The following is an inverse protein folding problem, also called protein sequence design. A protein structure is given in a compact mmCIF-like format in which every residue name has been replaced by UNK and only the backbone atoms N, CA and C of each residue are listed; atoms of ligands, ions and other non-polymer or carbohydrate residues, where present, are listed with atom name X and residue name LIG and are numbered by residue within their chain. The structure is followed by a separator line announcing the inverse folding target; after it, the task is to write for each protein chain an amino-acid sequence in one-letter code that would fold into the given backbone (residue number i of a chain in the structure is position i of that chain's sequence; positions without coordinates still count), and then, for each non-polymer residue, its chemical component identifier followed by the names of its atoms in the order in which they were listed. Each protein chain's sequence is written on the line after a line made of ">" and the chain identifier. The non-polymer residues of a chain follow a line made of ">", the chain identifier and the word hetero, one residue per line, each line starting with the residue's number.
data_IF_286308499283
#
_entry.id   IF_286308499283
#
_cell.length_a   1.000
_cell.length_b   1.000
_cell.length_c   1.000
_cell.angle_alpha   90.00
_cell.angle_beta   90.00
_cell.angle_gamma   90.00
#
_symmetry.space_group_name_H-M   'P 1'
#
loop_
_entity.id
_entity.type
_entity.pdbx_description
1 polymer ?
#
# COMPACT_ATOMS: atom_id res chain seq x y z
N UNK A 1 -12.64 -8.11 -24.89
CA UNK A 1 -12.64 -8.13 -23.30
C UNK A 1 -12.35 -6.85 -22.85
N UNK A 2 -13.37 -6.07 -21.97
CA UNK A 2 -12.74 -4.66 -21.88
C UNK A 2 -11.68 -5.11 -20.51
N UNK A 3 -10.54 -4.32 -20.74
CA UNK A 3 -9.64 -4.43 -19.66
C UNK A 3 -10.16 -3.84 -18.32
N UNK A 4 -9.74 -5.08 -17.08
CA UNK A 4 -10.27 -4.29 -15.69
C UNK A 4 -9.37 -3.28 -15.36
N UNK A 5 -10.01 -2.40 -14.60
CA UNK A 5 -8.97 -1.67 -13.56
C UNK A 5 -8.31 -2.16 -13.11
N UNK A 6 -7.12 -1.57 -12.46
CA UNK A 6 -6.19 -2.20 -11.49
C UNK A 6 -7.22 -2.09 -9.70
N UNK A 7 -6.30 -2.91 -9.53
CA UNK A 7 -7.02 -2.98 -8.31
C UNK A 7 -5.72 -2.74 -7.43
N UNK A 8 -5.74 -1.32 -6.44
CA UNK A 8 -5.29 -1.06 -5.45
C UNK A 8 -5.27 -0.43 -4.19
N UNK A 9 -4.63 -1.28 -3.60
CA UNK A 9 -4.08 -1.85 -1.65
C UNK A 9 -3.09 -0.54 -1.51
N UNK A 10 -3.97 0.45 -0.34
CA UNK A 10 -3.32 1.37 0.52
C UNK A 10 -3.87 1.41 1.77
N UNK A 11 -2.89 1.84 2.54
CA UNK A 11 -3.00 1.82 3.76
C UNK A 11 -1.57 2.22 4.46
N UNK A 12 -1.65 2.15 6.01
CA UNK A 12 0.09 2.09 6.78
C UNK A 12 0.23 1.24 6.53
N UNK A 13 1.96 1.40 7.33
CA UNK A 13 2.84 0.39 6.61
C UNK A 13 2.19 -0.75 8.23
N UNK A 14 2.34 -1.71 8.04
CA UNK A 14 1.98 -3.36 9.32
C UNK A 14 0.39 -3.22 8.46
N UNK A 15 -0.27 -2.86 8.10
CA UNK A 15 -1.92 -3.04 7.39
C UNK A 15 -1.96 -4.18 7.01
N UNK A 16 -1.19 -5.23 6.37
CA UNK A 16 -1.37 -6.54 5.70
C UNK A 16 -1.09 -6.32 4.06
N UNK A 17 -1.10 -4.86 3.23
CA UNK A 17 -1.06 -5.14 2.08
C UNK A 17 -0.44 -5.95 0.90
N UNK A 18 0.77 -6.60 1.43
CA UNK A 18 1.31 -7.21 0.64
C UNK A 18 0.88 -8.76 1.21
N UNK A 19 0.80 -9.26 1.90
CA UNK A 19 0.00 -10.03 2.14
C UNK A 19 -1.25 -10.30 1.48
N UNK A 20 -2.29 -9.59 1.72
CA UNK A 20 -3.88 -9.52 0.97
C UNK A 20 -3.38 -9.37 -0.26
N UNK A 21 -2.59 -8.81 -1.19
CA UNK A 21 -2.34 -8.29 -2.53
C UNK A 21 -2.44 -9.50 -3.22
N UNK A 22 -0.85 -10.77 -2.28
CA UNK A 22 -1.03 -11.85 -2.96
C UNK A 22 -1.96 -13.14 -3.03
N UNK A 23 -3.07 -12.77 -1.66
CA UNK A 23 -3.87 -13.91 -1.92
C UNK A 23 -4.85 -13.45 -2.95
N UNK A 24 -5.14 -12.34 -3.01
CA UNK A 24 -6.16 -11.94 -3.79
C UNK A 24 -5.48 -12.32 -5.34
N UNK A 25 -4.15 -12.06 -5.84
CA UNK A 25 -3.54 -12.61 -7.07
C UNK A 25 -4.20 -13.90 -7.08
N UNK A 26 -3.53 -14.79 -6.65
CA UNK A 26 -3.89 -16.11 -6.75
C UNK A 26 -5.28 -16.60 -6.45
N UNK A 27 -6.24 -15.57 -5.79
CA UNK A 27 -8.02 -16.09 -6.07
C UNK A 27 -8.35 -15.18 -7.78
N UNK A 28 -7.78 -14.42 -7.65
CA UNK A 28 -8.22 -13.43 -9.07
C UNK A 28 -7.44 -14.17 -10.12
N UNK A 29 -6.68 -14.87 -10.26
CA UNK A 29 -5.96 -15.16 -11.47
C UNK A 29 -5.11 -14.16 -11.93
N UNK A 30 -4.29 -13.22 -11.03
CA UNK A 30 -4.02 -11.59 -11.41
C UNK A 30 -2.50 -11.03 -11.12
N UNK A 31 -1.87 -10.89 -11.56
CA UNK A 31 -0.82 -10.15 -11.55
C UNK A 31 -0.57 -9.94 -10.01
N UNK A 32 0.57 -9.76 -8.98
CA UNK A 32 0.39 -9.08 -7.92
C UNK A 32 1.90 -8.18 -8.56
N UNK A 33 1.98 -6.74 -7.99
CA UNK A 33 2.62 -5.53 -8.33
C UNK A 33 2.92 -5.08 -6.80
N UNK A 34 4.20 -5.43 -5.94
CA UNK A 34 4.35 -4.48 -4.40
C UNK A 34 5.45 -3.64 -5.31
N UNK A 35 4.93 -2.21 -4.98
CA UNK A 35 5.74 -1.61 -4.96
C UNK A 35 7.10 -1.37 -4.42
N UNK A 36 7.07 -1.37 -2.67
CA UNK A 36 8.29 -1.82 -2.22
C UNK A 36 9.37 -2.71 -3.00
N UNK A 37 8.78 -3.60 -2.66
CA UNK A 37 9.49 -4.96 -3.68
C UNK A 37 10.18 -4.70 -5.01
N UNK A 38 9.43 -3.44 -5.63
CA UNK A 38 9.97 -3.28 -7.42
C UNK A 38 10.77 -1.98 -6.92
N UNK A 39 10.83 -1.39 -5.64
CA UNK A 39 11.96 -0.66 -5.73
C UNK A 39 13.42 -1.17 -5.34
N UNK A 40 13.34 -2.20 -4.10
CA UNK A 40 14.60 -3.09 -4.23
C UNK A 40 14.82 -3.58 -5.29
N UNK A 41 14.42 -4.49 -6.06
CA UNK A 41 14.61 -4.80 -6.80
C UNK A 41 15.11 -4.13 -8.22
N UNK A 42 14.77 -3.10 -8.46
CA UNK A 42 15.33 -2.22 -9.30
C UNK A 42 16.43 -1.40 -9.18
N UNK A 43 16.88 -1.07 -7.56
CA UNK A 43 17.82 -0.71 -6.98
C UNK A 43 19.07 -1.34 -6.29
N UNK A 44 19.01 -2.61 -6.49
CA UNK A 44 19.55 -3.52 -5.65
C UNK A 44 19.70 -3.71 -4.24
N UNK A 45 18.83 -2.77 -3.28
CA UNK A 45 19.21 -1.81 -2.30
C UNK A 45 17.94 -2.26 -1.38
N UNK A 46 18.00 -2.52 0.19
CA UNK A 46 16.90 -2.42 0.54
C UNK A 46 16.30 -0.89 1.21
N UNK A 47 14.87 -0.85 1.22
CA UNK A 47 14.54 0.43 1.68
C UNK A 47 15.41 1.27 3.01
N UNK A 48 15.25 0.54 3.58
CA UNK A 48 16.00 1.29 5.03
C UNK A 48 17.21 1.81 4.22
N UNK A 49 18.26 0.85 3.36
CA UNK A 49 19.39 1.61 3.03
C UNK A 49 19.63 2.38 1.90
N UNK A 50 18.50 2.67 1.07
CA UNK A 50 17.68 3.83 0.24
C UNK A 50 17.95 4.86 1.16
N UNK A 51 16.81 5.07 2.30
CA UNK A 51 17.03 5.63 3.36
C UNK A 51 18.59 6.21 3.91
N UNK A 52 19.02 5.70 4.11
CA UNK A 52 20.40 5.77 5.24
C UNK A 52 21.19 6.85 4.42
N UNK A 53 21.31 5.39 3.00
CA UNK A 53 22.62 6.55 1.78
C UNK A 53 21.81 7.36 0.90
N UNK A 54 20.72 7.39 0.57
CA UNK A 54 20.49 8.22 -0.37
C UNK A 54 19.55 9.38 -0.07
N UNK A 55 18.83 9.17 1.63
CA UNK A 55 17.63 9.89 2.07
C UNK A 55 16.25 9.79 1.40
N UNK A 56 15.53 10.62 2.24
CA UNK A 56 13.85 10.53 1.63
C UNK A 56 13.66 10.83 0.60
N UNK A 57 13.98 11.83 -0.17
CA UNK A 57 13.96 12.79 -1.08
C UNK A 57 13.94 11.57 -2.33
N UNK A 58 15.25 10.93 -2.68
CA UNK A 58 15.30 10.26 -3.13
C UNK A 58 14.33 9.34 -3.53
N UNK A 59 14.22 8.12 -2.13
CA UNK A 59 13.34 7.71 -2.20
C UNK A 59 12.29 7.90 -3.05
N UNK A 60 11.60 8.80 -2.43
CA UNK A 60 10.27 9.46 -3.20
C UNK A 60 10.21 9.88 -4.36
N UNK A 61 11.48 9.94 -5.32
CA UNK A 61 11.59 10.06 -6.24
C UNK A 61 11.64 8.65 -7.58
N UNK A 62 11.96 7.78 -7.03
CA UNK A 62 11.74 6.49 -7.20
C UNK A 62 10.54 5.87 -7.06
N UNK A 63 10.25 5.86 -5.87
CA UNK A 63 8.30 5.45 -6.05
C UNK A 63 7.71 5.85 -6.27
N UNK A 64 7.66 7.07 -6.58
CA UNK A 64 6.52 7.98 -7.63
C UNK A 64 7.06 7.93 -9.49
N UNK A 65 8.59 7.64 -9.94
CA UNK A 65 8.67 6.85 -10.71
C UNK A 65 8.35 5.38 -11.22
N UNK A 66 8.08 4.42 -10.78
CA UNK A 66 7.89 3.10 -10.28
C UNK A 66 6.43 3.00 -10.40
N UNK A 67 5.89 3.58 -9.53
CA UNK A 67 4.44 3.39 -9.26
C UNK A 67 3.90 4.35 -10.39
N UNK A 68 3.76 5.16 -11.13
CA UNK A 68 3.43 5.75 -12.24
C UNK A 68 4.46 4.40 -13.58
N UNK A 69 4.81 4.32 -13.57
CA UNK A 69 5.01 2.99 -14.35
C UNK A 69 4.33 1.80 -14.67
N UNK A 70 4.12 1.53 -13.33
CA UNK A 70 3.23 0.07 -13.46
C UNK A 70 1.79 0.46 -13.13
N UNK A 71 1.53 1.50 -12.76
CA UNK A 71 0.09 1.85 -13.30
C UNK A 71 -0.36 1.58 -14.30
N UNK A 72 0.45 1.78 -16.04
CA UNK A 72 -0.09 1.38 -17.09
C UNK A 72 0.05 0.36 -17.07
N UNK A 73 0.27 -0.76 -16.63
CA UNK A 73 -0.13 -2.37 -16.70
C UNK A 73 -1.86 -2.22 -16.82
N UNK A 74 -2.14 -3.35 -17.04
CA UNK A 74 -3.90 -3.82 -17.09
C UNK A 74 -3.77 -4.66 -16.13
N UNK A 75 -5.17 -5.12 -15.44
CA UNK A 75 -5.37 -6.42 -14.82
C UNK A 75 -4.37 -6.83 -13.81
N UNK A 76 -4.09 -5.81 -13.08
CA UNK A 76 -3.01 -6.33 -11.84
C UNK A 76 -3.60 -5.22 -10.58
N UNK A 77 -2.88 -6.44 -9.02
CA UNK A 77 -3.42 -6.01 -7.99
C UNK A 77 -2.14 -5.47 -7.71
N UNK A 78 -2.13 -3.69 -7.14
CA UNK A 78 -1.17 -3.45 -6.95
C UNK A 78 -0.92 -2.55 -5.20
N UNK A 79 0.18 -3.18 -4.48
CA UNK A 79 0.11 -2.58 -3.19
C UNK A 79 1.37 -1.73 -3.45
N UNK A 80 1.08 -0.50 -2.68
CA UNK A 80 1.40 0.89 -2.63
C UNK A 80 2.00 1.13 -1.58
N UNK A 81 3.60 1.45 -1.63
CA UNK A 81 4.02 2.08 -0.14
C UNK A 81 2.80 3.07 0.36
N UNK A 82 3.53 2.86 2.56
CA UNK A 82 2.38 4.01 3.06
C UNK A 82 2.85 5.21 3.11
N UNK A 83 3.36 5.34 1.93
CA UNK A 83 3.68 7.17 1.91
C UNK A 83 3.27 7.14 0.33
N UNK A 84 3.24 6.56 -0.57
CA UNK A 84 2.87 6.66 -1.85
C UNK A 84 1.30 7.42 -2.06
N UNK A 85 0.50 6.91 -1.44
CA UNK A 85 -0.63 7.79 -1.79
C UNK A 85 -1.12 9.11 -1.16
N UNK A 86 0.02 9.85 -0.38
CA UNK A 86 -0.07 10.71 0.07
C UNK A 86 0.70 11.63 -0.85
N UNK A 87 1.51 11.30 -2.31
CA UNK A 87 1.80 11.96 -2.82
C UNK A 87 0.42 12.84 -4.12
N UNK A 88 0.22 13.73 -3.71
CA UNK A 88 -0.94 14.37 -4.80
C UNK A 88 -1.03 13.88 -6.11
N UNK A 89 0.51 13.87 -7.11
CA UNK A 89 0.51 13.39 -8.10
C UNK A 89 -0.12 12.05 -8.21
N UNK A 90 0.57 10.96 -7.48
CA UNK A 90 0.35 9.44 -7.35
C UNK A 90 -1.27 9.41 -7.38
N UNK A 91 -1.80 10.22 -5.93
CA UNK A 91 -3.27 9.87 -5.62
C UNK A 91 -4.14 10.04 -6.67
N UNK A 92 -3.71 11.35 -8.09
CA UNK A 92 -5.08 11.22 -8.87
C UNK A 92 -4.62 10.48 -10.18
N UNK A 93 -3.49 9.99 -10.59
CA UNK A 93 -3.04 8.76 -11.35
C UNK A 93 -4.17 7.63 -10.83
N UNK A 94 -3.84 7.19 -9.56
CA UNK A 94 -4.17 6.22 -9.03
C UNK A 94 -5.98 5.84 -8.88
N UNK A 95 -6.49 6.65 -8.29
CA UNK A 95 -7.87 7.31 -8.58
C UNK A 95 -8.74 7.30 -9.56
N UNK A 96 -7.36 7.75 -11.04
CA UNK A 96 -8.31 7.51 -12.28
C UNK A 96 -7.79 5.66 -12.55
N UNK A 97 -7.03 5.49 -12.63
CA UNK A 97 -6.49 4.59 -13.18
C UNK A 97 -6.95 3.02 -12.51
N UNK A 98 -7.52 2.70 -11.03
CA UNK A 98 -7.65 2.04 -10.66
C UNK A 98 -8.79 2.44 -9.32
N UNK A 99 -8.75 1.06 -9.17
CA UNK A 99 -10.01 0.82 -8.10
C UNK A 99 -9.37 1.03 -6.41
N UNK A 100 -9.15 1.91 -5.89
CA UNK A 100 -8.22 2.46 -4.75
C UNK A 100 -9.22 1.61 -3.45
N UNK A 101 -8.47 0.45 -2.60
CA UNK A 101 -9.62 0.08 -1.50
C UNK A 101 -7.92 0.41 -0.53
N UNK A 102 -8.67 1.16 0.73
CA UNK A 102 -7.97 1.47 2.11
C UNK A 102 -8.50 0.49 3.09
N UNK A 103 -7.05 -0.47 3.42
CA UNK A 103 -6.68 -1.43 4.68
C UNK A 103 -7.02 -0.78 5.68
N UNK A 104 -7.91 0.10 6.37
CA UNK A 104 -7.83 0.40 7.42
C UNK A 104 -7.87 -0.44 8.73
N UNK A 105 -6.88 0.09 10.14
CA UNK A 105 -6.88 -0.82 11.04
C UNK A 105 -6.69 0.55 12.09
N UNK A 106 -7.01 0.24 13.24
CA UNK A 106 -6.79 1.28 14.44
C UNK A 106 -5.28 1.14 14.95
N UNK A 107 -4.97 2.68 15.56
CA UNK A 107 -3.82 2.97 15.86
C UNK A 107 -3.16 1.86 16.29
N UNK A 108 -3.69 1.23 17.49
CA UNK A 108 -2.81 0.53 18.77
C UNK A 108 -2.30 -0.57 17.86
N UNK A 109 -3.51 -1.65 16.83
CA UNK A 109 -2.69 -2.84 16.12
C UNK A 109 -1.62 -2.34 15.12
N UNK A 110 -1.98 -0.85 14.39
CA UNK A 110 -0.89 -0.54 13.60
C UNK A 110 0.54 -0.42 14.26
N UNK A 111 0.76 0.43 15.43
CA UNK A 111 1.69 0.52 16.26
C UNK A 111 2.29 -0.83 16.84
N UNK A 112 1.75 -1.84 17.03
CA UNK A 112 2.41 -2.78 17.70
C UNK A 112 2.61 -3.73 16.41
N UNK A 113 1.91 -3.33 15.25
CA UNK A 113 2.80 -4.49 14.05
C UNK A 113 4.12 -3.53 13.69
N UNK A 114 3.91 -2.59 13.60
CA UNK A 114 4.93 -1.90 13.17
C UNK A 114 6.43 -1.87 14.20
N UNK A 115 6.27 -2.00 15.22
CA UNK A 115 6.78 -2.16 16.36
C UNK A 115 7.93 -3.52 16.32
N UNK A 116 7.19 -4.39 15.69
CA UNK A 116 7.28 -5.37 16.39
C UNK A 116 7.90 -6.04 14.57
N UNK A 117 8.23 -4.58 13.56
CA UNK A 117 8.84 -5.01 12.30
C UNK A 117 10.06 -4.11 12.07
N UNK A 118 11.33 -4.50 12.59
CA UNK A 118 12.30 -3.61 12.37
C UNK A 118 12.88 -3.07 11.08
N UNK A 119 12.05 -3.22 10.07
CA UNK A 119 12.16 -3.06 8.49
C UNK A 119 12.28 -1.92 8.21
N UNK A 120 11.50 -1.03 9.20
CA UNK A 120 10.60 0.14 8.57
C UNK A 120 11.18 1.35 8.85
N UNK A 121 12.47 2.17 8.43
CA UNK A 121 13.32 3.14 8.45
C UNK A 121 12.21 4.91 8.78
N UNK A 122 10.81 4.74 8.55
CA UNK A 122 10.22 6.24 8.96
C UNK A 122 9.69 5.76 10.06
N UNK A 123 9.81 4.99 10.77
CA UNK A 123 9.10 4.24 12.10
C UNK A 123 9.87 3.82 13.22
N UNK A 124 11.33 3.89 12.78
CA UNK A 124 12.60 3.78 13.61
C UNK A 124 12.40 4.41 14.96
N UNK A 125 12.64 5.26 14.66
CA UNK A 125 12.87 6.62 16.09
C UNK A 125 11.61 7.31 16.49
N UNK A 126 10.48 6.74 15.71
CA UNK A 126 9.41 7.27 16.39
C UNK A 126 8.55 6.87 17.29
N UNK A 127 8.15 7.71 18.59
CA UNK A 127 6.98 6.77 19.56
C UNK A 127 6.24 6.72 19.84
N UNK A 128 5.49 6.15 20.31
CA UNK A 128 3.88 6.22 20.44
C UNK A 128 2.98 7.00 19.70
N UNK A 129 3.03 7.94 20.56
CA UNK A 129 2.26 9.63 20.31
C UNK A 129 2.37 10.20 18.82
N UNK A 130 3.62 9.77 18.23
CA UNK A 130 4.46 10.28 17.06
C UNK A 130 3.72 9.11 16.18
N UNK A 131 4.10 7.84 16.45
CA UNK A 131 3.04 6.83 15.62
C UNK A 131 1.81 7.21 15.48
N UNK A 132 1.15 7.15 16.17
CA UNK A 132 -0.35 8.09 16.28
C UNK A 132 -1.00 9.02 15.64
N UNK A 133 -0.13 10.10 15.58
CA UNK A 133 -0.20 11.24 14.77
C UNK A 133 0.18 11.08 13.74
N UNK A 134 1.05 10.35 12.92
CA UNK A 134 1.30 9.52 11.49
C UNK A 134 0.41 9.00 11.43
N UNK A 135 -0.73 8.06 11.80
CA UNK A 135 -1.58 7.04 11.19
C UNK A 135 -2.68 7.88 11.19
N UNK A 136 -2.74 8.76 11.65
CA UNK A 136 -4.11 9.77 12.43
C UNK A 136 -3.81 10.82 10.79
N UNK A 137 -2.85 11.32 10.55
CA UNK A 137 -2.23 12.05 9.90
C UNK A 137 -2.32 11.52 8.14
N UNK A 138 -2.18 10.63 7.63
CA UNK A 138 -2.67 9.85 6.96
C UNK A 138 -3.81 8.90 6.15
N UNK A 139 -4.14 8.70 7.67
CA UNK A 139 -5.80 8.17 7.53
C UNK A 139 -6.35 9.45 6.78
N UNK A 140 -6.43 10.53 7.05
CA UNK A 140 -7.17 11.74 6.65
C UNK A 140 -7.06 12.02 4.97
N UNK A 141 -6.02 11.21 4.31
CA UNK A 141 -5.38 11.11 2.90
C UNK A 141 -6.05 9.89 2.70
N UNK A 142 -5.62 8.78 3.34
CA UNK A 142 -6.24 6.92 2.57
C UNK A 142 -7.87 7.31 2.82
N UNK A 143 -8.50 8.31 3.40
CA UNK A 143 -9.89 7.93 3.21
C UNK A 143 -10.69 8.65 1.81
N UNK A 144 -9.45 9.16 0.92
CA UNK A 144 -9.90 9.50 -0.29
C UNK A 144 -9.68 8.52 -1.34
N UNK A 145 -9.93 6.95 -0.71
CA UNK A 145 -9.78 6.31 -1.45
C UNK A 145 -11.21 5.73 -1.71
N UNK A 146 -11.38 4.82 -3.33
CA UNK A 146 -12.68 5.09 -3.29
C UNK A 146 -13.51 4.09 -2.66
N UNK A 147 -12.89 2.80 -1.85
CA UNK A 147 -13.04 1.86 -0.96
C UNK A 147 -12.61 2.15 0.28
N UNK A 148 -12.73 2.22 1.84
CA UNK A 148 -12.80 1.38 2.81
C UNK A 148 -13.16 0.35 3.58
N UNK A 149 -11.87 -0.52 3.92
CA UNK A 149 -12.17 -1.73 4.45
C UNK A 149 -11.51 -1.97 6.14
N UNK A 150 -12.74 -1.66 6.97
CA UNK A 150 -12.30 -1.67 8.21
C UNK A 150 -12.25 -3.07 8.97
N UNK A 151 -10.72 -3.29 9.09
CA UNK A 151 -10.06 -4.78 9.05
C UNK A 151 -10.29 -5.09 10.37
N UNK A 152 -10.38 -4.42 11.36
CA UNK A 152 -10.24 -4.98 12.97
C UNK A 152 -10.48 -6.26 13.20
N UNK A 153 -11.82 -6.92 13.19
CA UNK A 153 -12.42 -7.76 13.56
C UNK A 153 -12.35 -8.68 12.25
N UNK A 154 -11.49 -8.47 11.37
CA UNK A 154 -11.74 -9.18 10.06
C UNK A 154 -10.35 -10.08 10.18
N UNK A 155 -9.96 -11.17 9.36
CA UNK A 155 -8.90 -12.10 9.02
C UNK A 155 -8.81 -12.18 7.77
N UNK A 156 -7.77 -12.83 7.33
CA UNK A 156 -6.70 -12.41 6.10
C UNK A 156 -7.93 -12.91 4.49
N UNK A 157 -8.72 -13.54 5.06
CA UNK A 157 -9.66 -14.43 4.05
C UNK A 157 -10.94 -13.81 4.02
N UNK A 158 -11.19 -13.20 5.03
CA UNK A 158 -12.92 -12.61 5.02
C UNK A 158 -12.42 -10.88 4.71
N UNK A 159 -11.40 -10.06 4.46
CA UNK A 159 -10.61 -9.40 3.85
C UNK A 159 -10.27 -9.03 2.67
N UNK A 160 -9.97 -10.65 1.94
CA UNK A 160 -9.85 -10.84 0.70
C UNK A 160 -10.70 -11.14 0.13
N UNK A 161 -11.94 -11.84 0.71
CA UNK A 161 -13.19 -12.10 0.17
C UNK A 161 -14.85 -10.79 -0.02
N UNK A 162 -13.95 -10.13 1.20
CA UNK A 162 -14.70 -9.07 0.73
C UNK A 162 -13.87 -7.56 -0.12
N UNK A 163 -12.91 -7.77 -0.33
CA UNK A 163 -12.27 -7.05 -1.65
C UNK A 163 -12.82 -7.38 -2.87
N UNK A 164 -12.78 -8.91 -3.05
CA UNK A 164 -13.19 -9.62 -4.26
C UNK A 164 -14.87 -8.86 -4.57
N UNK A 165 -15.74 -9.16 -3.67
CA UNK A 165 -16.93 -8.53 -4.29
C UNK A 165 -16.97 -7.21 -4.76
N UNK A 166 -16.47 -6.46 -4.12
CA UNK A 166 -15.98 -5.03 -4.60
C UNK A 166 -15.13 -4.98 -5.84
N UNK A 167 -14.63 -5.56 -5.98
CA UNK A 167 -13.92 -5.81 -7.66
C UNK A 167 -14.73 -6.59 -8.67
N UNK A 168 -15.72 -7.26 -8.13
CA UNK A 168 -17.02 -7.77 -9.04
C UNK A 168 -16.66 -9.27 -9.41
N UNK A 169 -17.37 -10.13 -10.37
CA UNK A 169 -16.87 -11.03 -11.09
C UNK A 169 -15.89 -10.95 -12.40
N UNK A 170 -15.20 -12.00 -12.56
CA UNK A 170 -14.08 -11.37 -13.49
C UNK A 170 -14.75 -12.45 -14.69
#
# INVERSE_FOLDING_TARGET
>A
MKSKKNLILIGMMGSGKSTIGRLLAQKLNLKFLDIDFLIEKKTKMKIAEIFENKGEEIFRKLEKEITLKFLNKANCIISLGGGAFIDKTIRKVVQKKGITIWLNWDSQTLINRIKNNKKRPVAINLNDNELKNLILSRSKIYSKAKYKIDCENMNKIEIVEKIKQIYGPI
#
